data_IF_627731915407
#
_entry.id   IF_627731915407
#
_cell.length_a   1.000
_cell.length_b   1.000
_cell.length_c   1.000
_cell.angle_alpha   90.00
_cell.angle_beta   90.00
_cell.angle_gamma   90.00
#
_symmetry.space_group_name_H-M   'P 1'
#
loop_
_entity.id
_entity.type
_entity.pdbx_description
1 polymer ?
#
# COMPACT_ATOMS: atom_id res chain seq x y z
N UNK A 1 11.75 -18.41 -0.39
CA UNK A 1 11.17 -16.66 -1.38
C UNK A 1 11.19 -16.00 -0.36
N UNK A 2 11.82 -15.05 -0.28
CA UNK A 2 10.80 -13.26 1.36
C UNK A 2 10.00 -12.61 0.07
N UNK A 3 9.17 -12.48 1.21
CA UNK A 3 7.76 -11.89 0.79
C UNK A 3 7.28 -11.28 1.96
N UNK A 4 6.36 -9.81 2.15
CA UNK A 4 6.15 -9.42 3.28
C UNK A 4 5.08 -8.06 2.57
N UNK A 5 3.90 -8.21 3.33
CA UNK A 5 3.10 -7.32 3.38
C UNK A 5 2.34 -6.64 4.40
N UNK A 6 2.86 -5.35 4.67
CA UNK A 6 2.40 -4.14 5.77
C UNK A 6 0.94 -3.55 5.67
N UNK A 7 0.56 -3.09 6.89
CA UNK A 7 -0.67 -1.79 6.60
C UNK A 7 -0.25 -1.10 7.66
N UNK A 8 -0.62 -0.19 7.65
CA UNK A 8 0.01 1.11 8.55
C UNK A 8 -1.66 2.15 8.68
N UNK A 9 -1.81 2.35 9.54
CA UNK A 9 -2.29 3.22 9.56
C UNK A 9 -1.90 4.78 10.23
N UNK A 10 -1.99 5.80 9.79
CA UNK A 10 -1.66 7.18 10.13
C UNK A 10 -2.14 7.77 10.48
N UNK A 11 -3.60 7.51 11.22
CA UNK A 11 -4.10 8.70 11.82
C UNK A 11 -3.45 9.15 13.41
N UNK A 12 -3.12 7.87 13.72
CA UNK A 12 -2.39 8.47 15.20
C UNK A 12 -1.35 9.31 15.01
N UNK A 13 -1.49 10.55 14.31
CA UNK A 13 -0.30 11.79 14.06
C UNK A 13 -1.24 12.78 13.40
N UNK A 14 -2.28 13.18 14.40
CA UNK A 14 -3.10 14.36 13.83
C UNK A 14 -2.12 15.65 14.00
N UNK A 15 -2.21 16.63 12.69
CA UNK A 15 -1.60 17.73 12.97
C UNK A 15 -2.36 18.67 12.69
N UNK A 16 -4.00 18.70 13.08
CA UNK A 16 -4.66 19.60 13.06
C UNK A 16 -5.14 20.34 14.48
N UNK A 17 -4.51 19.73 15.69
CA UNK A 17 -4.42 20.23 17.12
C UNK A 17 -3.19 21.11 17.20
N UNK A 18 -3.22 22.78 16.68
CA UNK A 18 -2.66 23.56 17.22
C UNK A 18 -2.76 23.95 19.01
N UNK A 19 -1.51 23.57 19.51
CA UNK A 19 -1.49 24.12 21.11
C UNK A 19 -2.14 25.46 22.03
N UNK A 20 -3.63 24.16 22.12
CA UNK A 20 -4.39 25.25 23.00
C UNK A 20 -4.02 24.55 24.21
N UNK A 21 -3.67 24.83 25.89
CA UNK A 21 -3.52 24.11 27.07
C UNK A 21 -5.02 24.29 27.60
N UNK A 22 -5.12 23.00 28.05
CA UNK A 22 -5.94 22.36 28.60
C UNK A 22 -5.08 21.79 29.68
N UNK A 23 -5.84 22.37 31.03
CA UNK A 23 -5.13 21.34 32.19
C UNK A 23 -5.98 20.53 32.57
N UNK A 24 -5.08 19.05 32.85
CA UNK A 24 -6.01 18.21 32.95
C UNK A 24 -5.02 17.36 33.67
N UNK A 25 -4.65 17.05 35.18
CA UNK A 25 -3.75 16.20 35.96
C UNK A 25 -4.26 14.86 35.26
N UNK A 26 -3.23 13.93 34.82
CA UNK A 26 -3.62 12.62 34.55
C UNK A 26 -1.93 12.28 34.52
N UNK A 27 -1.30 10.98 35.21
CA UNK A 27 -0.53 10.37 35.69
C UNK A 27 0.70 10.00 34.59
N UNK A 28 1.61 10.55 34.57
CA UNK A 28 2.99 10.36 33.57
C UNK A 28 2.80 9.10 33.43
N UNK A 29 2.25 8.38 32.05
CA UNK A 29 3.48 7.51 31.41
C UNK A 29 3.94 8.68 30.38
N UNK A 30 5.58 8.28 29.94
CA UNK A 30 6.66 8.87 29.22
C UNK A 30 5.48 8.51 27.46
N UNK A 31 4.87 9.42 27.29
CA UNK A 31 4.37 9.42 26.26
C UNK A 31 5.38 11.00 25.16
N UNK A 32 5.76 10.23 24.13
CA UNK A 32 6.76 11.13 23.20
C UNK A 32 5.88 11.84 22.46
N UNK A 33 6.82 13.06 22.76
CA UNK A 33 5.68 14.08 21.87
C UNK A 33 5.64 14.15 20.28
N UNK A 34 4.27 14.06 20.27
CA UNK A 34 4.36 13.96 18.28
C UNK A 34 5.19 14.67 17.64
N UNK A 35 5.90 15.56 17.85
CA UNK A 35 7.05 16.03 17.04
C UNK A 35 8.11 15.09 17.13
N UNK A 36 8.49 14.60 18.39
CA UNK A 36 9.55 13.66 18.19
C UNK A 36 9.23 12.09 17.78
N UNK A 37 8.06 11.76 17.49
CA UNK A 37 7.54 10.90 16.59
C UNK A 37 7.58 11.26 15.14
N UNK A 38 7.44 12.61 14.90
CA UNK A 38 7.37 12.94 13.53
C UNK A 38 9.56 12.71 12.29
N UNK A 39 9.79 13.51 13.74
CA UNK A 39 11.27 13.63 13.49
C UNK A 39 12.15 11.81 13.57
N UNK A 40 11.95 11.21 14.42
CA UNK A 40 12.08 9.81 14.15
C UNK A 40 11.12 9.17 13.09
N UNK A 41 10.77 9.22 12.49
CA UNK A 41 9.85 9.35 11.61
C UNK A 41 10.50 9.44 10.00
N UNK A 42 10.95 10.49 10.08
CA UNK A 42 11.79 11.22 8.68
C UNK A 42 13.12 10.63 9.21
N UNK A 43 13.61 10.38 10.38
CA UNK A 43 14.81 10.08 10.31
C UNK A 43 15.16 8.42 9.73
N UNK A 44 13.84 7.54 9.48
CA UNK A 44 13.88 6.24 8.70
C UNK A 44 14.02 6.41 7.42
N UNK A 45 13.63 7.97 6.76
CA UNK A 45 13.45 7.92 5.11
C UNK A 45 14.86 8.14 4.40
N UNK A 46 14.62 6.98 3.31
CA UNK A 46 15.97 7.49 2.50
C UNK A 46 15.59 8.85 1.73
N UNK A 47 16.86 9.20 1.32
CA UNK A 47 16.93 10.73 0.40
C UNK A 47 15.75 11.06 -0.50
N UNK A 48 15.44 9.98 -1.00
CA UNK A 48 14.67 10.48 -2.38
C UNK A 48 13.39 10.49 -1.52
N UNK A 49 12.86 9.67 -0.37
CA UNK A 49 11.74 9.03 0.05
C UNK A 49 11.97 10.78 0.65
N UNK A 50 12.63 11.08 1.27
CA UNK A 50 12.76 12.35 1.93
C UNK A 50 12.35 13.71 1.03
N UNK A 51 12.91 13.92 0.44
CA UNK A 51 12.09 14.62 -0.78
C UNK A 51 10.73 15.10 -1.45
N UNK A 52 10.67 13.20 -1.60
CA UNK A 52 9.02 13.42 -1.71
C UNK A 52 8.51 13.82 -1.07
N UNK A 53 8.42 13.43 0.48
CA UNK A 53 7.50 13.85 1.78
C UNK A 53 7.59 15.12 1.52
N UNK A 54 8.75 15.89 1.44
CA UNK A 54 9.05 17.18 1.77
C UNK A 54 8.43 18.08 0.54
N UNK A 55 7.99 17.71 -0.67
CA UNK A 55 7.14 18.07 -1.43
C UNK A 55 5.58 18.13 -1.71
N UNK A 56 5.44 17.27 -0.67
CA UNK A 56 3.99 17.01 -0.32
C UNK A 56 3.29 18.54 0.43
N UNK A 57 2.34 19.11 0.21
CA UNK A 57 1.69 20.24 0.64
C UNK A 57 0.62 19.56 1.91
N UNK A 58 -0.63 18.86 1.48
CA UNK A 58 -1.93 18.33 1.96
C UNK A 58 -1.01 17.78 3.64
N UNK A 59 -1.74 18.11 4.50
CA UNK A 59 -1.36 17.19 5.47
C UNK A 59 -1.51 15.75 5.85
N UNK A 60 -2.27 15.33 5.25
CA UNK A 60 -3.13 14.13 5.26
C UNK A 60 -1.88 13.42 3.99
N UNK A 61 -1.32 13.94 3.11
CA UNK A 61 -0.36 13.35 2.06
C UNK A 61 0.88 13.10 2.50
N UNK A 62 1.35 14.31 3.59
CA UNK A 62 2.42 13.93 4.13
C UNK A 62 2.37 13.07 4.68
N UNK A 63 1.70 12.60 5.53
CA UNK A 63 1.66 11.59 6.77
C UNK A 63 1.88 10.29 5.64
N UNK A 64 0.78 10.14 5.04
CA UNK A 64 1.15 9.10 4.03
C UNK A 64 2.39 8.56 3.09
N UNK A 65 2.59 9.55 2.77
CA UNK A 65 4.09 9.56 2.31
C UNK A 65 5.70 9.19 3.29
N UNK A 66 5.19 9.86 4.64
CA UNK A 66 6.16 9.45 5.68
C UNK A 66 6.18 7.98 6.22
N UNK A 67 4.94 7.55 6.32
CA UNK A 67 4.45 5.67 7.00
C UNK A 67 5.08 5.29 5.46
N UNK A 68 4.73 5.63 3.78
CA UNK A 68 5.06 4.97 2.76
C UNK A 68 7.14 4.78 3.23
N UNK A 69 7.04 5.97 2.95
CA UNK A 69 9.11 5.57 3.60
C UNK A 69 9.67 5.07 4.70
N UNK A 70 8.92 5.22 5.71
CA UNK A 70 9.02 4.10 6.56
C UNK A 70 9.22 2.79 6.87
N UNK A 71 7.42 2.52 6.38
CA UNK A 71 7.37 0.86 6.05
C UNK A 71 8.49 0.48 4.80
N UNK A 72 8.83 1.25 3.68
CA UNK A 72 10.01 0.32 2.76
C UNK A 72 11.63 0.24 4.19
N UNK A 73 11.71 1.26 4.23
CA UNK A 73 12.88 1.11 5.18
C UNK A 73 12.69 -0.02 6.29
N UNK A 74 11.78 -0.16 7.00
CA UNK A 74 11.54 -1.46 7.79
C UNK A 74 11.30 -2.49 6.72
N UNK A 75 11.34 -2.95 5.91
CA UNK A 75 10.80 -3.49 4.80
C UNK A 75 12.38 -4.30 4.16
N UNK A 76 13.37 -3.01 3.91
CA UNK A 76 14.25 -3.32 3.64
C UNK A 76 15.59 -3.83 4.71
N UNK A 77 15.10 -2.60 5.69
CA UNK A 77 16.14 -3.79 6.89
C UNK A 77 15.56 -5.27 7.68
N UNK A 78 14.55 -5.56 7.39
CA UNK A 78 14.33 -6.93 7.94
C UNK A 78 14.82 -8.14 6.82
N UNK A 79 14.72 -7.93 5.49
CA UNK A 79 15.38 -8.82 4.79
C UNK A 79 17.01 -8.78 4.30
N UNK A 80 17.49 -7.67 4.65
CA UNK A 80 18.80 -7.88 4.86
C UNK A 80 19.62 -8.37 6.23
N UNK A 81 18.50 -8.21 7.42
CA UNK A 81 19.24 -8.94 8.56
C UNK A 81 18.37 -10.30 8.33
N UNK A 82 18.18 -10.74 7.35
CA UNK A 82 17.68 -12.39 7.32
C UNK A 82 16.65 -12.64 7.92
N UNK A 83 16.02 -11.88 8.19
CA UNK A 83 14.12 -11.99 8.80
C UNK A 83 13.50 -12.83 7.64
N UNK A 84 13.16 -13.21 8.37
CA UNK A 84 11.72 -13.51 7.67
C UNK A 84 10.47 -13.19 6.99
N UNK A 85 10.18 -13.26 5.67
CA UNK A 85 8.98 -12.88 5.55
C UNK A 85 7.77 -12.98 5.86
N UNK A 86 7.18 -12.02 6.19
CA UNK A 86 5.43 -11.98 6.66
C UNK A 86 4.24 -11.82 5.51
N UNK A 87 3.44 -12.54 5.70
CA UNK A 87 2.70 -12.72 4.71
C UNK A 87 1.62 -11.08 5.12
N UNK A 88 1.41 -11.41 6.03
CA UNK A 88 0.91 -9.77 6.43
C UNK A 88 0.63 -9.42 7.83
N UNK A 89 0.88 -7.77 8.03
CA UNK A 89 0.86 -7.17 8.92
C UNK A 89 0.31 -5.93 9.56
N UNK A 90 -0.31 -5.97 9.89
CA UNK A 90 -0.88 -4.61 10.60
C UNK A 90 -0.08 -3.95 11.79
N UNK A 91 0.34 -2.68 11.37
CA UNK A 91 1.30 -1.99 11.76
C UNK A 91 0.44 -0.62 12.64
N UNK A 92 0.70 -0.21 13.65
CA UNK A 92 0.27 1.14 14.31
C UNK A 92 2.01 2.05 14.12
N UNK A 93 1.75 3.29 14.04
CA UNK A 93 3.07 3.76 14.01
C UNK A 93 4.09 3.94 15.14
N UNK A 94 3.31 3.20 16.43
CA UNK A 94 4.43 3.19 17.94
C UNK A 94 5.01 1.57 17.30
N UNK A 95 4.41 0.89 16.94
CA UNK A 95 4.38 -0.65 16.75
C UNK A 95 5.88 -0.32 15.66
N UNK A 96 5.70 0.17 14.37
CA UNK A 96 6.64 0.33 13.43
C UNK A 96 7.75 0.85 13.97
N UNK A 97 7.95 2.05 14.83
CA UNK A 97 9.17 2.69 15.39
C UNK A 97 9.61 1.84 16.34
N UNK A 98 9.05 0.91 17.07
CA UNK A 98 9.81 -0.10 18.18
C UNK A 98 10.13 -0.95 17.07
N UNK A 99 9.70 -1.75 15.67
CA UNK A 99 10.54 -2.81 15.49
C UNK A 99 11.53 -1.98 14.24
N UNK A 100 11.51 -1.07 14.07
CA UNK A 100 12.79 -0.39 13.27
C UNK A 100 13.75 -0.24 14.39
N UNK A 101 13.81 0.30 15.67
CA UNK A 101 14.73 0.59 16.96
C UNK A 101 15.38 -0.95 17.06
N UNK A 102 14.47 -2.02 17.07
CA UNK A 102 15.44 -2.86 17.20
C UNK A 102 16.13 -3.73 16.22
N UNK A 103 16.05 -3.09 14.62
CA UNK A 103 17.11 -3.69 13.35
C UNK A 103 18.49 -3.17 13.84
N UNK A 104 19.49 -3.86 13.24
CA UNK A 104 20.98 -3.63 13.67
C UNK A 104 21.16 -2.46 12.76
N UNK A 105 21.62 -1.07 13.86
CA UNK A 105 22.14 0.04 13.20
C UNK A 105 23.19 0.09 13.03
N UNK A 106 23.48 -0.66 11.74
CA UNK A 106 24.86 -1.00 10.72
C UNK A 106 24.65 0.65 9.83
N UNK A 107 25.64 0.85 9.19
CA UNK A 107 25.42 1.50 7.65
C UNK A 107 25.20 0.33 6.58
N UNK A 108 23.75 1.02 6.89
CA UNK A 108 22.94 0.11 5.17
C UNK A 108 23.17 1.40 4.38
N UNK A 109 23.78 0.50 3.23
CA UNK A 109 23.84 1.42 1.62
C UNK A 109 22.42 1.65 1.41
N UNK A 110 22.96 3.23 0.60
CA UNK A 110 21.57 4.15 0.68
C UNK A 110 20.41 3.04 -0.28
N UNK A 111 19.34 3.50 -0.23
CA UNK A 111 18.66 2.64 -0.95
C UNK A 111 18.55 3.37 -2.22
N UNK A 112 19.23 2.84 -3.71
CA UNK A 112 18.82 3.62 -5.12
C UNK A 112 17.56 3.34 -5.88
N UNK A 113 16.85 3.71 -6.27
CA UNK A 113 15.87 4.12 -7.46
C UNK A 113 16.01 3.85 -8.99
N UNK A 114 15.59 2.94 -9.82
CA UNK A 114 14.93 2.97 -11.17
C UNK A 114 13.40 3.34 -11.02
N UNK A 115 13.47 3.82 -12.36
CA UNK A 115 12.09 3.78 -12.70
C UNK A 115 11.54 3.16 -13.84
N UNK A 116 10.52 2.64 -14.06
CA UNK A 116 10.05 2.16 -15.36
C UNK A 116 9.49 3.12 -16.00
N UNK A 117 8.70 2.74 -17.46
CA UNK A 117 8.37 3.76 -18.49
C UNK A 117 7.50 4.37 -17.82
N UNK A 118 6.22 3.59 -17.28
CA UNK A 118 5.43 4.82 -16.93
C UNK A 118 5.24 5.10 -15.27
N UNK A 119 6.73 5.34 -14.91
CA UNK A 119 6.90 5.63 -13.38
C UNK A 119 6.34 4.52 -12.23
N UNK A 120 6.68 3.71 -12.30
CA UNK A 120 6.92 2.47 -11.92
C UNK A 120 8.25 2.11 -11.08
N UNK A 121 8.38 2.29 -9.43
CA UNK A 121 9.63 2.48 -8.97
C UNK A 121 10.24 1.46 -8.68
N UNK A 122 11.47 1.03 -8.88
CA UNK A 122 12.49 -0.35 -8.28
C UNK A 122 13.41 -0.15 -7.57
N UNK A 123 13.57 -1.13 -6.61
CA UNK A 123 15.12 -0.98 -6.26
C UNK A 123 16.38 -1.19 -7.03
N UNK A 124 17.32 -0.55 -6.99
CA UNK A 124 18.53 -0.79 -7.90
C UNK A 124 19.33 -1.93 -7.56
N UNK A 125 19.43 -1.36 -6.48
CA UNK A 125 21.01 -2.05 -5.08
C UNK A 125 20.16 -3.07 -4.22
N UNK A 126 18.92 -3.29 -4.24
CA UNK A 126 18.31 -4.33 -3.51
C UNK A 126 18.06 -5.75 -4.50
N UNK A 127 17.79 -6.61 -4.26
CA UNK A 127 17.06 -8.19 -5.12
C UNK A 127 16.04 -7.88 -4.61
N UNK A 128 14.94 -7.09 -4.30
CA UNK A 128 13.72 -7.42 -4.12
C UNK A 128 12.45 -6.56 -4.66
N UNK A 129 11.26 -6.46 -5.44
CA UNK A 129 10.23 -5.47 -5.49
C UNK A 129 9.13 -5.22 -4.81
N UNK A 130 8.91 -3.95 -4.80
CA UNK A 130 7.77 -3.84 -4.24
C UNK A 130 6.43 -2.68 -5.01
N UNK A 131 5.42 -2.66 -4.14
CA UNK A 131 4.47 -2.30 -4.80
C UNK A 131 3.82 -1.68 -3.33
N UNK A 132 3.48 -0.22 -3.10
CA UNK A 132 2.92 0.79 -2.76
C UNK A 132 1.55 1.12 -3.01
N UNK A 133 0.73 1.59 -2.17
CA UNK A 133 -0.89 1.93 -2.36
C UNK A 133 -0.79 2.87 -1.04
N UNK A 134 -1.90 3.55 -1.47
CA UNK A 134 -2.52 4.49 0.19
C UNK A 134 -3.73 4.65 -0.12
N UNK A 135 -4.55 4.90 0.76
CA UNK A 135 -6.43 5.49 0.54
C UNK A 135 -6.82 5.69 2.18
N UNK A 136 -7.03 6.97 1.87
CA UNK A 136 -7.98 7.15 3.20
C UNK A 136 -6.33 7.79 4.02
N UNK A 137 -6.70 6.77 5.20
CA UNK A 137 -5.69 7.25 6.39
C UNK A 137 -4.36 6.19 6.12
N UNK A 138 -4.71 4.87 5.46
CA UNK A 138 -3.74 4.02 5.72
C UNK A 138 -3.02 3.33 4.49
N UNK A 139 -1.91 2.98 4.44
CA UNK A 139 -0.93 2.79 3.51
C UNK A 139 -0.19 1.69 3.97
N UNK A 140 -0.23 0.41 2.50
CA UNK A 140 -0.06 -0.59 2.03
C UNK A 140 1.00 -0.72 1.51
N UNK A 141 2.55 -1.28 2.12
CA UNK A 141 3.57 -1.81 0.75
C UNK A 141 3.55 -3.41 0.75
N UNK A 142 4.07 -4.18 -0.21
CA UNK A 142 3.74 -4.75 -0.39
C UNK A 142 5.38 -5.83 -0.77
N UNK A 143 5.82 -6.39 -0.75
CA UNK A 143 7.92 -6.51 -0.98
C UNK A 143 7.97 -7.77 -1.36
N UNK A 144 8.42 -8.17 -2.53
CA UNK A 144 9.02 -9.89 -2.75
C UNK A 144 9.96 -9.83 -3.60
N UNK A 145 10.79 -11.13 -3.63
CA UNK A 145 11.61 -11.66 -4.54
C UNK A 145 10.89 -11.19 -5.83
N UNK A 146 10.27 -11.31 -6.02
CA UNK A 146 9.49 -11.27 -7.42
C UNK A 146 8.60 -10.03 -7.57
N UNK A 147 8.56 -9.95 -8.85
CA UNK A 147 7.45 -8.83 -9.38
C UNK A 147 6.18 -8.89 -8.89
N UNK A 148 6.00 -7.65 -8.30
CA UNK A 148 4.45 -7.47 -7.32
C UNK A 148 3.84 -6.30 -7.37
N UNK A 149 2.23 -6.54 -7.60
CA UNK A 149 1.82 -5.40 -7.47
C UNK A 149 0.74 -5.31 -6.33
N UNK A 150 0.72 -4.31 -6.02
CA UNK A 150 -0.74 -3.94 -4.73
C UNK A 150 -1.56 -2.79 -4.61
N UNK A 151 -2.57 -3.16 -4.18
CA UNK A 151 -3.35 -2.04 -4.37
C UNK A 151 -4.67 -2.11 -2.89
N UNK A 152 -4.58 -0.72 -2.26
CA UNK A 152 -5.60 -0.93 -1.12
C UNK A 152 -6.81 0.57 -1.59
N UNK A 153 -7.84 0.02 -1.30
CA UNK A 153 -9.06 0.94 -1.48
C UNK A 153 -9.92 1.01 0.04
N UNK A 154 -10.32 2.14 0.30
CA UNK A 154 -11.32 2.79 1.40
C UNK A 154 -12.62 2.57 1.08
N UNK A 155 -13.16 1.70 1.50
CA UNK A 155 -14.48 1.64 1.20
C UNK A 155 -15.78 2.66 1.51
N UNK A 156 -15.37 3.72 1.03
CA UNK A 156 -15.98 4.77 1.12
C UNK A 156 -16.89 5.07 0.49
N UNK A 157 -18.14 6.54 0.80
CA UNK A 157 -18.75 6.49 0.10
C UNK A 157 -18.26 7.37 -1.47
N UNK A 158 -18.89 6.44 -2.49
CA UNK A 158 -18.41 7.23 -3.90
C UNK A 158 -19.89 6.77 -4.85
N UNK A 159 -20.13 7.53 -5.66
CA UNK A 159 -20.73 6.61 -6.92
C UNK A 159 -20.30 5.57 -8.03
N UNK A 160 -20.43 4.58 -7.06
CA UNK A 160 -19.53 3.29 -7.75
C UNK A 160 -20.11 2.35 -8.81
N UNK A 161 -21.53 2.96 -8.94
CA UNK A 161 -22.24 2.67 -10.21
C UNK A 161 -21.78 3.60 -11.49
N UNK A 162 -21.83 4.65 -11.59
CA UNK A 162 -21.26 5.40 -12.21
C UNK A 162 -19.96 4.94 -13.27
N UNK A 163 -18.54 4.59 -11.94
CA UNK A 163 -17.75 4.25 -12.37
C UNK A 163 -17.53 2.71 -12.84
N UNK A 164 -18.22 1.97 -12.31
CA UNK A 164 -18.15 0.88 -13.15
C UNK A 164 -18.89 1.18 -14.66
N UNK A 165 -20.01 1.52 -14.76
CA UNK A 165 -20.25 1.74 -16.00
C UNK A 165 -19.66 1.86 -17.26
N UNK A 166 -18.45 3.15 -16.55
CA UNK A 166 -18.09 4.03 -17.32
C UNK A 166 -16.54 3.06 -17.48
N UNK A 167 -16.11 1.64 -17.07
CA UNK A 167 -15.01 1.65 -16.55
C UNK A 167 -14.86 0.39 -16.78
N UNK A 168 -15.81 -0.59 -16.41
CA UNK A 168 -15.45 -2.01 -16.44
C UNK A 168 -15.82 -2.99 -17.70
N UNK A 169 -15.19 -3.86 -17.46
CA UNK A 169 -15.65 -4.75 -18.67
C UNK A 169 -17.13 -4.88 -18.49
N UNK A 170 -17.78 -5.97 -19.63
CA UNK A 170 -19.40 -5.69 -19.44
C UNK A 170 -19.96 -6.68 -18.69
N UNK A 171 -19.45 -7.81 -18.54
CA UNK A 171 -18.99 -9.32 -18.24
C UNK A 171 -19.19 -9.12 -16.46
N UNK A 172 -18.12 -7.83 -16.04
CA UNK A 172 -18.21 -6.86 -15.00
C UNK A 172 -19.05 -6.60 -14.08
N UNK A 173 -19.91 -5.76 -15.04
CA UNK A 173 -20.98 -4.93 -15.02
C UNK A 173 -22.10 -5.75 -14.89
N UNK A 174 -22.80 -6.31 -15.75
CA UNK A 174 -23.69 -7.52 -15.46
C UNK A 174 -23.77 -8.43 -14.55
N UNK A 175 -22.56 -8.57 -13.90
CA UNK A 175 -22.06 -9.27 -12.39
C UNK A 175 -22.60 -8.41 -11.24
N UNK A 176 -21.88 -6.81 -11.28
CA UNK A 176 -22.56 -6.29 -10.27
C UNK A 176 -24.11 -5.81 -10.16
N UNK A 177 -24.48 -5.54 -11.11
CA UNK A 177 -26.10 -5.62 -12.07
C UNK A 177 -26.37 -6.51 -11.14
N UNK A 178 -26.51 -8.10 -11.62
CA UNK A 178 -26.91 -9.16 -10.10
C UNK A 178 -26.45 -9.13 -9.25
N UNK A 179 -25.88 -8.32 -8.32
CA UNK A 179 -25.46 -8.50 -7.21
C UNK A 179 -26.74 -7.12 -6.62
N UNK A 180 -26.68 -6.25 -7.26
CA UNK A 180 -27.31 -4.82 -7.32
C UNK A 180 -28.80 -4.92 -6.81
N UNK A 181 -29.46 -6.38 -7.36
CA UNK A 181 -30.57 -6.23 -7.72
C UNK A 181 -30.22 -7.17 -5.75
N UNK A 182 -30.06 -8.04 -5.58
CA UNK A 182 -29.72 -9.33 -4.49
C UNK A 182 -29.57 -8.51 -3.34
N UNK A 183 -28.36 -7.60 -3.44
CA UNK A 183 -27.64 -7.05 -2.09
C UNK A 183 -26.91 -5.98 -2.65
N UNK A 184 -27.15 -4.52 -2.65
CA UNK A 184 -26.50 -3.44 -2.68
C UNK A 184 -25.35 -3.50 -2.22
N UNK A 185 -24.98 -3.73 -0.85
CA UNK A 185 -23.70 -3.75 -0.10
C UNK A 185 -22.79 -4.51 -0.85
N UNK A 186 -23.24 -5.64 -0.73
CA UNK A 186 -22.38 -6.96 -1.87
C UNK A 186 -21.84 -6.42 -3.28
N UNK A 187 -23.02 -5.92 -4.04
CA UNK A 187 -22.52 -5.14 -5.32
C UNK A 187 -20.99 -4.17 -4.78
N UNK A 188 -21.36 -3.43 -4.31
CA UNK A 188 -20.39 -2.15 -3.67
C UNK A 188 -19.12 -3.12 -3.11
N UNK A 189 -19.13 -3.77 -2.25
CA UNK A 189 -18.30 -4.66 -1.91
C UNK A 189 -17.22 -5.16 -3.09
N UNK A 190 -18.28 -5.57 -4.08
CA UNK A 190 -17.52 -6.40 -5.31
C UNK A 190 -17.03 -5.44 -6.40
N UNK A 191 -17.74 -3.98 -6.43
CA UNK A 191 -16.66 -3.12 -6.97
C UNK A 191 -15.63 -2.87 -6.37
N UNK A 192 -15.22 -2.60 -5.09
CA UNK A 192 -13.99 -2.33 -5.03
C UNK A 192 -12.82 -3.00 -5.19
N UNK A 193 -13.82 -4.58 -4.75
CA UNK A 193 -13.04 -5.89 -4.81
C UNK A 193 -12.17 -6.04 -6.41
N UNK A 194 -13.20 -5.78 -7.57
CA UNK A 194 -12.41 -5.39 -9.18
C UNK A 194 -11.39 -4.42 -8.90
N UNK A 195 -11.79 -3.07 -8.46
CA UNK A 195 -10.77 -1.99 -8.56
C UNK A 195 -9.80 -2.42 -7.88
N UNK A 196 -9.30 -3.03 -6.74
CA UNK A 196 -8.31 -2.95 -6.02
C UNK A 196 -7.39 -4.15 -7.18
N UNK A 197 -7.99 -5.45 -7.18
CA UNK A 197 -7.74 -6.38 -8.51
C UNK A 197 -7.11 -5.49 -9.86
N UNK A 198 -7.63 -4.78 -10.38
CA UNK A 198 -7.20 -4.07 -11.65
C UNK A 198 -5.85 -3.49 -11.54
N UNK A 199 -6.19 -2.59 -10.27
CA UNK A 199 -4.86 -1.22 -9.48
C UNK A 199 -3.76 -2.32 -9.57
N UNK A 200 -4.03 -3.32 -8.58
CA UNK A 200 -2.96 -4.24 -8.62
C UNK A 200 -1.89 -5.23 -9.73
N UNK A 201 -2.85 -5.69 -10.63
CA UNK A 201 -2.25 -5.70 -11.88
C UNK A 201 -1.39 -5.09 -12.29
N UNK A 202 -2.30 -3.55 -12.55
CA UNK A 202 -1.70 -3.04 -13.42
C UNK A 202 -0.55 -2.14 -12.90
N UNK A 203 -0.39 -1.99 -11.39
CA UNK A 203 0.97 -1.72 -10.87
C UNK A 203 1.99 -2.92 -10.84
N UNK A 204 1.78 -4.31 -11.12
CA UNK A 204 2.09 -5.39 -11.37
C UNK A 204 3.22 -5.56 -12.59
N UNK A 205 1.92 -4.91 -13.81
CA UNK A 205 2.06 -4.81 -15.22
C UNK A 205 3.46 -3.58 -14.86
N UNK A 206 3.12 -3.04 -14.58
CA UNK A 206 4.20 -1.41 -15.04
C UNK A 206 4.00 -0.64 -15.89
N UNK A 207 2.35 -0.80 -16.37
CA UNK A 207 1.83 -0.21 -17.21
C UNK A 207 0.64 0.99 -16.60
N UNK A 208 0.03 0.89 -15.85
CA UNK A 208 -0.40 1.49 -14.73
C UNK A 208 -1.87 0.53 -15.26
N UNK A 209 -3.14 1.30 -14.08
CA UNK A 209 -4.37 0.52 -14.10
C UNK A 209 -5.25 0.79 -15.44
N UNK A 210 -5.27 2.10 -16.51
CA UNK A 210 -5.94 2.35 -17.64
C UNK A 210 -5.91 1.55 -18.68
N UNK A 211 -5.43 0.41 -19.18
CA UNK A 211 -5.18 -0.36 -20.10
C UNK A 211 -6.29 -1.80 -19.64
N UNK A 212 -6.47 -1.61 -18.65
CA UNK A 212 -6.81 -3.17 -17.64
C UNK A 212 -8.17 -3.06 -16.71
N UNK A 213 -8.72 -1.57 -16.68
CA UNK A 213 -9.97 -1.13 -16.70
C UNK A 213 -10.90 -2.05 -17.47
N UNK A 214 -11.21 -1.59 -18.62
CA UNK A 214 -11.98 -2.34 -19.57
C UNK A 214 -11.82 -3.82 -19.35
N UNK A 215 -10.61 -4.50 -19.02
CA UNK A 215 -10.56 -5.68 -19.16
C UNK A 215 -11.11 -6.75 -18.45
N UNK A 216 -11.60 -8.13 -19.48
CA UNK A 216 -12.13 -8.69 -18.12
C UNK A 216 -10.94 -9.62 -17.36
N UNK A 217 -10.54 -8.76 -16.24
CA UNK A 217 -9.60 -9.54 -15.61
C UNK A 217 -9.87 -11.12 -14.77
N UNK A 218 -10.95 -10.82 -14.45
CA UNK A 218 -11.47 -12.02 -13.65
C UNK A 218 -11.53 -13.76 -14.57
N UNK A 219 -10.95 -13.04 -15.97
CA UNK A 219 -10.73 -14.81 -16.80
C UNK A 219 -9.64 -14.88 -16.98
N UNK A 220 -8.37 -14.04 -16.78
CA UNK A 220 -7.29 -14.18 -16.82
C UNK A 220 -6.26 -15.08 -16.04
N UNK A 221 -7.14 -14.60 -14.13
CA UNK A 221 -6.66 -14.46 -13.11
C UNK A 221 -6.89 -16.24 -12.76
N UNK A 222 -8.06 -16.82 -13.35
CA UNK A 222 -8.07 -18.74 -13.10
C UNK A 222 -6.88 -19.09 -13.62
N UNK A 223 -5.51 -18.87 -13.86
CA UNK A 223 -4.65 -19.51 -14.52
C UNK A 223 -3.78 -19.64 -13.24
N UNK A 224 -3.01 -21.20 -12.94
CA UNK A 224 -2.64 -21.69 -11.57
C UNK A 224 -0.77 -20.83 -11.54
N UNK A 225 -0.29 -19.90 -12.76
CA UNK A 225 0.45 -19.07 -12.71
C UNK A 225 0.42 -17.76 -11.85
N UNK A 226 -1.19 -17.42 -11.52
CA UNK A 226 -1.30 -16.28 -10.93
C UNK A 226 -1.14 -16.62 -9.48
N UNK A 227 -0.46 -15.92 -8.57
CA UNK A 227 -0.56 -15.93 -7.12
C UNK A 227 -1.25 -14.58 -6.71
N UNK A 228 -2.62 -14.36 -6.41
CA UNK A 228 -3.69 -13.70 -5.81
C UNK A 228 -3.82 -13.44 -4.78
N UNK A 229 -3.56 -12.64 -3.76
CA UNK A 229 -4.05 -12.24 -2.33
C UNK A 229 -5.42 -11.15 -2.61
N UNK A 230 -6.27 -11.48 -1.78
CA UNK A 230 -7.09 -10.47 -1.90
C UNK A 230 -7.84 -10.46 -0.48
N UNK A 231 -8.58 -9.42 0.24
CA UNK A 231 -9.05 -9.22 1.33
C UNK A 231 -9.84 -8.14 1.57
N UNK A 232 -10.45 -7.98 3.07
CA UNK A 232 -10.67 -7.22 3.31
C UNK A 232 -10.39 -6.70 5.28
N UNK A 233 -10.10 -5.26 5.34
CA UNK A 233 -9.55 -5.00 6.32
C UNK A 233 -9.91 -4.10 7.06
N UNK A 234 -10.10 -3.51 8.47
CA UNK A 234 -10.47 -2.61 9.24
C UNK A 234 -9.15 -2.06 9.83
N UNK A 235 -8.62 -0.61 9.77
CA UNK A 235 -7.85 0.50 10.23
C UNK A 235 -8.71 1.59 11.22
N UNK A 236 -8.21 1.89 12.54
CA UNK A 236 -9.23 2.55 12.74
C UNK A 236 -11.29 2.33 13.07
N UNK A 237 -11.40 3.39 12.37
CA UNK A 237 -13.04 3.22 12.04
C UNK A 237 -13.41 2.65 10.46
N UNK A 238 -12.40 2.62 9.74
CA UNK A 238 -12.42 2.21 8.35
C UNK A 238 -11.90 0.90 8.25
N UNK A 239 -12.71 0.75 6.98
CA UNK A 239 -13.22 -0.45 6.24
C UNK A 239 -12.56 -0.24 4.87
N UNK A 240 -11.44 -0.97 4.35
CA UNK A 240 -10.80 -1.39 3.16
C UNK A 240 -10.60 -2.44 2.47
N UNK A 241 -10.63 -2.60 1.47
CA UNK A 241 -10.30 -3.56 0.29
C UNK A 241 -8.93 -3.56 0.12
N UNK A 242 -8.39 -4.58 0.08
CA UNK A 242 -6.84 -4.87 -0.55
C UNK A 242 -6.27 -6.14 -1.63
N UNK A 243 -5.67 -5.94 -2.43
CA UNK A 243 -4.76 -6.98 -3.72
C UNK A 243 -3.47 -6.85 -3.50
N UNK A 244 -3.39 -8.06 -3.61
CA UNK A 244 -1.49 -8.11 -4.19
C UNK A 244 -2.03 -9.11 -5.16
N UNK A 245 -0.73 -9.09 -5.84
CA UNK A 245 -0.78 -9.54 -7.74
C UNK A 245 0.77 -9.63 -7.62
N UNK A 246 1.17 -11.37 -8.19
CA UNK A 246 2.11 -11.76 -8.48
C UNK A 246 1.96 -12.86 -9.34
N UNK A 247 3.07 -12.69 -10.61
CA UNK A 247 2.55 -14.12 -11.44
C UNK A 247 4.04 -14.45 -12.28
N UNK A 248 4.56 -15.56 -12.23
CA UNK A 248 5.49 -16.13 -13.46
C UNK A 248 5.37 -15.58 -14.81
N UNK A 249 4.35 -15.30 -15.35
CA UNK A 249 4.24 -15.27 -17.02
C UNK A 249 4.62 -13.96 -17.42
N UNK A 250 5.07 -13.54 -16.84
CA UNK A 250 5.77 -12.00 -17.29
C UNK A 250 6.93 -11.85 -17.71
N UNK A 251 7.49 -12.61 -17.11
CA UNK A 251 9.14 -12.48 -18.09
C UNK A 251 9.56 -13.05 -19.30
N UNK A 252 8.54 -13.90 -19.66
CA UNK A 252 8.46 -14.01 -21.50
C UNK A 252 7.81 -13.01 -22.60
N UNK A 253 7.37 -12.28 -22.13
CA UNK A 253 6.63 -11.47 -23.08
C UNK A 253 7.52 -10.07 -23.61
N UNK A 254 8.41 -9.48 -22.24
CA UNK A 254 9.01 -8.53 -22.43
C UNK A 254 10.29 -8.71 -23.24
N UNK A 255 11.14 -9.74 -23.70
CA UNK A 255 12.15 -10.04 -24.55
C UNK A 255 11.90 -10.26 -25.91
N UNK A 256 10.58 -10.61 -26.19
CA UNK A 256 10.27 -10.37 -27.74
C UNK A 256 9.90 -9.46 -28.42
N UNK A 257 10.06 -7.74 -28.01
CA UNK A 257 9.92 -6.69 -28.57
C UNK A 257 10.54 -5.66 -28.71
#
# INVERSE_FOLDING_TARGET
MWEACYFLDVNGLDFSSGDGPRGGNHTEGRGMSKQATLQELEALLDEERLLKYQRVQAAQGRLLSLGAGALLRLAVMEFLSGGEGKKARRLTLKTLLSLTEKLPKGKTEPIRYRYGKQGKPYFENIPLYFSLSHSGSAVMLAVSEREIGADLQEMKKTNWEKLSERFYAEEEKERLHRLLEKNPERAREEFFRLWCLKEAYGKWSGEGVTPYLAFPLLQDLKSEKNDLREGRLSLGDQTYRYAVYQSEAAKQSKEQK
#
